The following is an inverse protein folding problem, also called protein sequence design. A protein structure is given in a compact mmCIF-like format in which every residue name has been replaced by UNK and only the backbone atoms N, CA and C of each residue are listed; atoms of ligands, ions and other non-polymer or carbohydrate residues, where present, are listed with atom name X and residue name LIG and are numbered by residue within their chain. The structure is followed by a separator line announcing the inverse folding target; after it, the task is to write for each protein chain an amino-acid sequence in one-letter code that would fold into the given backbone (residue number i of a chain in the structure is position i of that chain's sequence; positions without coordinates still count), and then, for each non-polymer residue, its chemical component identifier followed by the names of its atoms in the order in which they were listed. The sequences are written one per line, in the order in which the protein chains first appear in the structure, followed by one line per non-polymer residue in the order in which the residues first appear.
data_IF_225490648817
#
_entry.id   IF_225490648817
#
_cell.length_a   1.000
_cell.length_b   1.000
_cell.length_c   1.000
_cell.angle_alpha   90.00
_cell.angle_beta   90.00
_cell.angle_gamma   90.00
#
_symmetry.space_group_name_H-M   'P 1'
#
loop_
_entity.id
_entity.type
_entity.pdbx_description
1 polymer ?
#
# COMPACT_ATOMS: atom_id res chain seq x y z
N UNK A 1 -5.04 -7.20 -3.35
CA UNK A 1 -4.19 -7.31 -2.79
C UNK A 1 -4.79 -6.38 -1.48
N UNK A 2 -4.79 -5.35 -1.65
CA UNK A 2 -5.07 -4.19 -0.58
C UNK A 2 -6.40 -4.43 0.27
N UNK A 3 -7.15 -4.73 -0.88
CA UNK A 3 -8.58 -5.26 -0.11
C UNK A 3 -8.33 -6.21 0.67
N UNK A 4 -7.66 -7.62 0.31
CA UNK A 4 -7.43 -8.49 1.01
C UNK A 4 -6.89 -8.49 2.10
N UNK A 5 -5.53 -7.42 2.22
CA UNK A 5 -5.02 -6.53 3.87
C UNK A 5 -5.89 -6.87 4.23
N UNK A 6 -6.99 -5.59 4.33
CA UNK A 6 -7.69 -4.89 4.51
C UNK A 6 -8.78 -6.12 5.43
N UNK A 7 -9.13 -7.30 4.80
CA UNK A 7 -9.60 -7.43 5.20
C UNK A 7 -9.32 -9.08 6.16
N UNK A 8 -8.36 -9.29 5.83
CA UNK A 8 -7.35 -10.56 6.78
C UNK A 8 -7.25 -10.07 7.83
N UNK A 9 -6.68 -9.04 8.05
CA UNK A 9 -5.74 -8.48 9.32
C UNK A 9 -6.06 -8.75 10.39
N UNK A 10 -7.41 -8.65 10.66
CA UNK A 10 -8.38 -9.63 11.93
C UNK A 10 -9.66 -10.06 11.19
N UNK A 11 -9.56 -11.35 11.62
CA UNK A 11 -10.98 -12.08 10.52
C UNK A 11 -12.23 -11.66 12.02
N UNK A 12 -12.08 -11.46 12.93
CA UNK A 12 -12.64 -11.34 14.14
C UNK A 12 -13.07 -9.53 14.38
N UNK A 13 -12.31 -8.86 13.66
CA UNK A 13 -12.81 -7.83 13.91
C UNK A 13 -14.53 -6.95 14.06
N UNK A 14 -14.51 -6.25 14.60
CA UNK A 14 -15.82 -5.71 15.25
C UNK A 14 -15.66 -4.49 14.51
N UNK A 15 -15.21 -4.06 14.21
CA UNK A 15 -15.06 -3.06 13.36
C UNK A 15 -15.02 -2.33 11.78
N UNK A 16 -15.51 -1.67 11.37
CA UNK A 16 -15.15 -1.47 9.57
C UNK A 16 -13.62 -1.04 9.47
N UNK A 17 -13.95 -1.85 8.17
CA UNK A 17 -12.28 -2.10 7.54
C UNK A 17 -12.02 -0.54 6.23
N UNK A 18 -11.30 -0.58 5.99
CA UNK A 18 -11.31 0.74 5.13
C UNK A 18 -9.67 0.33 4.17
N UNK A 19 -10.04 0.60 3.05
CA UNK A 19 -8.80 0.64 1.47
C UNK A 19 -8.97 2.28 1.39
N UNK A 20 -7.14 2.62 1.00
CA UNK A 20 -7.45 4.10 0.83
C UNK A 20 -6.38 3.69 -0.99
N UNK A 21 -7.15 4.49 -1.55
CA UNK A 21 -6.91 4.73 -2.85
C UNK A 21 -6.29 6.37 -3.71
N UNK A 22 -5.13 6.09 -3.61
CA UNK A 22 -4.19 7.33 -4.05
C UNK A 22 -4.17 7.44 -5.79
N UNK A 23 -4.40 8.23 -6.58
CA UNK A 23 -3.61 8.61 -7.74
C UNK A 23 -2.23 9.06 -7.52
N UNK A 24 -1.33 8.37 -7.98
CA UNK A 24 0.51 8.25 -7.37
C UNK A 24 0.98 9.65 -8.42
N UNK A 25 0.10 9.69 -9.67
CA UNK A 25 0.40 10.67 -10.71
C UNK A 25 0.07 12.08 -10.10
N UNK A 26 -0.97 12.15 -9.35
CA UNK A 26 -1.74 13.51 -9.15
C UNK A 26 -1.10 14.03 -8.05
N UNK A 27 -0.57 12.99 -7.22
CA UNK A 27 0.66 13.58 -5.52
C UNK A 27 1.73 13.94 -6.52
N UNK A 28 2.15 13.03 -6.99
CA UNK A 28 3.63 13.52 -7.64
C UNK A 28 3.39 15.00 -8.43
N UNK A 29 2.70 15.64 -9.65
CA UNK A 29 2.15 16.91 -9.74
C UNK A 29 2.03 18.04 -8.93
N UNK A 30 1.16 17.27 -7.89
CA UNK A 30 0.91 18.73 -6.69
C UNK A 30 2.60 18.95 -5.83
N UNK A 31 2.99 17.84 -5.70
CA UNK A 31 3.95 18.06 -5.08
C UNK A 31 5.29 18.94 -6.18
N UNK A 32 5.33 18.86 -7.03
CA UNK A 32 6.17 19.46 -8.28
C UNK A 32 7.08 18.32 -8.98
N UNK A 33 7.16 17.47 -8.62
CA UNK A 33 8.03 16.50 -9.02
C UNK A 33 7.61 15.68 -10.47
N UNK A 34 6.38 15.61 -11.33
CA UNK A 34 5.83 15.57 -12.36
C UNK A 34 4.48 15.04 -12.48
N UNK A 35 4.38 14.68 -13.29
CA UNK A 35 3.48 13.78 -14.21
C UNK A 35 3.60 12.65 -13.86
N UNK A 36 4.44 11.79 -13.61
CA UNK A 36 4.95 10.31 -14.03
C UNK A 36 4.98 9.71 -12.00
N UNK A 37 5.33 8.46 -12.36
CA UNK A 37 6.01 7.54 -10.59
C UNK A 37 7.19 6.95 -11.21
N UNK A 38 8.29 7.72 -10.73
CA UNK A 38 9.66 6.80 -11.38
C UNK A 38 9.99 5.78 -10.26
N UNK A 39 10.72 4.78 -11.24
CA UNK A 39 11.27 3.75 -9.92
C UNK A 39 12.05 3.94 -8.77
N UNK A 40 11.95 3.84 -7.65
CA UNK A 40 12.78 4.02 -6.34
C UNK A 40 14.51 4.03 -6.74
N UNK A 41 15.02 3.52 -7.94
CA UNK A 41 16.28 3.51 -8.23
C UNK A 41 16.64 4.71 -9.18
N UNK A 42 15.72 5.65 -9.32
CA UNK A 42 16.39 6.65 -10.31
C UNK A 42 16.93 7.67 -9.67
N UNK A 43 18.17 8.11 -10.31
CA UNK A 43 19.13 9.15 -9.07
C UNK A 43 18.50 9.87 -8.80
N UNK A 44 17.90 10.68 -9.89
CA UNK A 44 17.27 11.82 -8.86
C UNK A 44 16.34 12.10 -7.94
N UNK A 45 15.42 10.51 -8.07
CA UNK A 45 14.58 10.57 -6.67
C UNK A 45 15.88 10.16 -5.02
N UNK A 46 17.19 9.56 -5.42
CA UNK A 46 18.15 9.48 -4.15
C UNK A 46 18.94 10.88 -3.81
N UNK A 47 18.40 11.89 -4.30
CA UNK A 47 19.00 13.40 -3.69
C UNK A 47 17.71 13.66 -2.88
N UNK A 48 16.69 13.50 -3.45
CA UNK A 48 15.46 13.63 -2.77
C UNK A 48 15.65 12.51 -1.37
N UNK A 49 15.52 11.74 -1.23
CA UNK A 49 15.84 10.71 -0.38
C UNK A 49 16.99 11.79 0.84
N UNK A 50 18.15 11.45 0.46
CA UNK A 50 19.02 12.02 0.42
C UNK A 50 18.42 13.88 2.11
N UNK A 51 17.85 14.29 1.12
CA UNK A 51 16.89 15.59 2.09
C UNK A 51 15.97 14.90 2.85
N UNK A 52 15.72 13.58 2.54
CA UNK A 52 14.17 13.49 3.83
C UNK A 52 15.00 13.02 4.53
N UNK A 53 16.37 12.11 4.59
CA UNK A 53 16.63 11.73 5.87
C UNK A 53 18.10 12.67 6.42
N UNK A 54 18.44 13.33 5.53
CA UNK A 54 19.49 14.15 5.99
C UNK A 54 19.27 15.46 6.77
N UNK A 55 18.53 16.36 6.66
CA UNK A 55 17.21 17.26 6.97
C UNK A 55 16.83 17.22 8.51
N UNK A 56 16.83 16.38 9.51
CA UNK A 56 16.51 16.37 10.52
C UNK A 56 16.32 17.59 11.90
N UNK A 57 17.44 18.21 11.95
CA UNK A 57 18.28 19.37 12.60
C UNK A 57 18.80 19.88 12.32
N UNK A 58 18.75 20.60 11.42
CA UNK A 58 19.45 22.27 11.23
C UNK A 58 19.10 22.45 9.36
N UNK A 59 18.32 23.12 9.51
CA UNK A 59 17.87 24.17 8.41
C UNK A 59 16.69 24.87 8.29
N UNK A 60 16.73 26.48 8.59
CA UNK A 60 15.53 27.31 8.55
C UNK A 60 14.97 27.62 6.73
N UNK A 61 15.57 26.40 6.41
CA UNK A 61 14.47 26.48 4.64
C UNK A 61 14.19 25.08 5.43
N UNK A 62 12.59 25.87 5.01
CA UNK A 62 11.44 24.93 4.76
C UNK A 62 11.40 23.97 3.82
N UNK A 63 12.12 22.97 3.93
CA UNK A 63 11.95 21.64 3.47
C UNK A 63 10.11 21.28 3.08
N UNK A 64 9.53 21.46 2.50
CA UNK A 64 8.54 21.59 2.12
C UNK A 64 8.12 19.82 1.90
N UNK A 65 7.43 19.53 3.09
CA UNK A 65 6.59 18.57 3.65
C UNK A 65 6.28 17.54 2.19
N UNK A 66 7.25 16.57 1.85
CA UNK A 66 7.13 16.03 0.53
C UNK A 66 7.16 14.76 0.70
N UNK A 67 5.98 14.04 -0.41
CA UNK A 67 5.50 13.06 -0.13
C UNK A 67 5.37 12.67 -1.38
N UNK A 68 6.45 11.68 -1.80
CA UNK A 68 6.45 11.09 -3.60
C UNK A 68 6.28 9.51 -3.59
N UNK A 69 5.41 9.55 -4.59
CA UNK A 69 5.15 8.00 -5.28
C UNK A 69 5.82 7.68 -6.13
N UNK A 70 6.25 6.00 -5.34
CA UNK A 70 7.65 5.91 -7.03
C UNK A 70 7.35 4.28 -6.88
N UNK A 71 7.75 3.94 -7.92
CA UNK A 71 7.42 1.97 -7.71
C UNK A 71 8.23 1.32 -7.55
N UNK A 72 8.23 0.71 -6.82
CA UNK A 72 9.31 -0.62 -5.95
C UNK A 72 10.30 -1.25 -7.43
N UNK A 73 11.46 -1.14 -6.84
CA UNK A 73 12.10 -2.30 -7.26
C UNK A 73 12.07 -3.58 -7.60
N UNK A 74 11.53 -4.29 -8.66
CA UNK A 74 11.08 -5.80 -8.30
C UNK A 74 12.19 -6.95 -7.76
N UNK A 75 12.84 -6.82 -7.16
CA UNK A 75 13.77 -7.38 -6.70
C UNK A 75 13.40 -8.65 -5.67
N UNK A 76 11.96 -8.46 -5.27
CA UNK A 76 11.52 -9.37 -4.33
C UNK A 76 10.47 -10.17 -5.10
N UNK A 77 10.13 -11.67 -4.94
CA UNK A 77 8.78 -12.36 -5.93
C UNK A 77 7.52 -11.52 -5.52
N UNK A 78 7.84 -11.50 -3.62
CA UNK A 78 6.57 -10.70 -3.24
C UNK A 78 6.27 -9.58 -3.85
N UNK A 79 7.39 -8.80 -3.73
CA UNK A 79 7.23 -7.20 -4.40
C UNK A 79 6.09 -7.66 -5.41
N UNK A 80 7.16 -8.41 -6.55
CA UNK A 80 6.08 -8.47 -7.84
C UNK A 80 4.84 -8.76 -7.99
N UNK A 81 4.70 -10.32 -7.03
CA UNK A 81 3.32 -10.62 -7.23
C UNK A 81 2.38 -9.38 -6.54
N UNK A 82 2.44 -9.25 -5.38
CA UNK A 82 1.51 -7.82 -4.43
C UNK A 82 1.65 -6.67 -5.81
N UNK A 83 2.54 -6.22 -6.57
CA UNK A 83 2.67 -5.32 -7.75
C UNK A 83 2.75 -3.99 -7.05
N UNK A 84 3.64 -4.07 -5.79
CA UNK A 84 3.95 -3.41 -4.49
C UNK A 84 4.56 -1.67 -5.44
N UNK A 85 4.08 -0.90 -4.80
CA UNK A 85 4.55 0.71 -4.81
C UNK A 85 4.33 1.63 -3.35
N UNK A 86 5.41 2.33 -3.84
CA UNK A 86 5.17 3.19 -2.40
C UNK A 86 5.03 4.58 -2.32
N UNK A 87 5.25 5.32 -1.33
CA UNK A 87 4.80 6.38 -0.63
C UNK A 87 6.50 6.97 -0.17
N UNK A 88 7.07 7.89 -0.13
CA UNK A 88 8.34 8.34 0.66
C UNK A 88 8.00 9.75 1.13
N UNK A 89 8.14 10.08 2.54
CA UNK A 89 7.74 11.11 3.31
C UNK A 89 9.27 11.24 4.04
N UNK A 90 9.17 12.74 3.19
CA UNK A 90 10.41 13.86 4.18
C UNK A 90 9.51 14.21 5.63
N UNK A 91 8.68 13.95 6.20
CA UNK A 91 7.92 13.97 6.96
C UNK A 91 7.98 12.39 8.24
N UNK A 92 6.94 12.88 9.55
CA UNK A 92 6.71 12.00 10.27
C UNK A 92 4.66 11.79 9.82
N UNK A 93 4.54 12.92 9.54
CA UNK A 93 3.12 12.97 9.86
C UNK A 93 2.50 11.78 8.70
N UNK A 94 1.24 11.09 9.22
CA UNK A 94 0.09 10.28 8.27
C UNK A 94 -0.26 10.97 7.13
N UNK A 95 0.18 10.13 5.87
CA UNK A 95 -0.50 10.64 4.70
C UNK A 95 -1.57 10.96 4.37
N UNK A 96 -3.25 10.47 5.32
CA UNK A 96 -4.64 10.72 5.47
C UNK A 96 -4.66 12.11 6.28
N UNK A 97 -3.46 12.63 6.62
CA UNK A 97 -3.64 13.63 7.98
C UNK A 97 -3.50 15.03 6.74
N UNK A 98 -2.28 14.94 5.90
CA UNK A 98 -1.63 15.56 5.47
C UNK A 98 -2.82 15.35 4.14
N UNK A 99 -3.13 14.94 3.09
CA UNK A 99 -4.04 14.56 2.12
C UNK A 99 -5.03 15.15 2.17
N UNK A 100 -6.21 14.45 3.27
CA UNK A 100 -7.56 15.02 3.89
C UNK A 100 -7.70 16.25 4.71
N UNK A 101 -6.88 17.14 4.93
CA UNK A 101 -6.61 18.47 5.02
C UNK A 101 -6.75 19.50 4.20
N UNK A 102 -6.44 18.84 2.83
CA UNK A 102 -6.46 19.66 1.33
C UNK A 102 -7.92 19.34 0.86
N UNK A 103 -8.86 20.35 1.12
CA UNK A 103 -10.30 20.29 0.40
C UNK A 103 -10.24 20.32 -0.95
N UNK A 104 -9.33 20.22 -1.81
CA UNK A 104 -8.85 20.14 -3.31
C UNK A 104 -8.68 19.11 -3.25
N UNK A 105 -8.53 18.27 -2.70
CA UNK A 105 -7.82 17.11 -3.34
C UNK A 105 -9.44 15.70 -3.81
N UNK A 106 -8.62 15.60 -4.97
CA UNK A 106 -9.66 15.13 -5.62
C UNK A 106 -8.98 13.50 -6.12
N UNK A 107 -7.72 13.47 -5.56
CA UNK A 107 -7.06 12.20 -5.82
C UNK A 107 -6.65 10.73 -4.79
N UNK A 108 -7.30 11.54 -3.69
CA UNK A 108 -6.50 10.40 -2.43
C UNK A 108 -8.06 10.30 -1.81
N UNK A 109 -8.54 8.87 -1.84
CA UNK A 109 -9.56 8.39 -1.46
C UNK A 109 -9.76 7.30 -0.08
N UNK A 110 -10.60 7.75 1.13
CA UNK A 110 -10.81 6.60 1.73
C UNK A 110 -12.38 5.53 1.37
N UNK A 111 -11.94 4.33 1.02
CA UNK A 111 -13.22 3.19 0.65
C UNK A 111 -13.21 2.24 1.88
N UNK A 112 -14.74 3.09 2.51
CA UNK A 112 -15.23 2.36 3.83
C UNK A 112 -15.64 0.88 3.61
N UNK A 113 -15.53 -0.44 4.14
CA UNK A 113 -15.77 -1.74 4.11
C UNK A 113 -16.59 -1.95 5.13
N UNK A 114 -18.04 -1.72 5.60
CA UNK A 114 -19.15 -2.06 6.75
C UNK A 114 -18.48 -3.79 6.97
N UNK A 115 -18.48 -3.45 8.35
CA UNK A 115 -17.87 -5.37 8.92
C UNK A 115 -18.94 -6.02 8.83
N UNK A 116 -20.32 -6.15 8.85
CA UNK A 116 -21.16 -6.65 7.87
C UNK A 116 -20.42 -7.59 6.61
N UNK A 117 -19.88 -6.97 5.99
CA UNK A 117 -19.99 -7.46 4.78
C UNK A 117 -17.93 -8.23 4.37
N UNK A 118 -17.44 -8.10 5.84
CA UNK A 118 -16.52 -8.40 5.46
C UNK A 118 -16.29 -9.63 5.37
N UNK A 119 -17.08 -10.19 5.60
CA UNK A 119 -16.58 -12.12 5.71
C UNK A 119 -17.11 -12.60 4.23
N UNK A 120 -18.16 -11.94 3.55
CA UNK A 120 -18.64 -12.04 2.29
C UNK A 120 -17.44 -11.97 0.94
N UNK A 121 -17.73 -10.56 1.42
CA UNK A 121 -16.08 -10.39 0.29
C UNK A 121 -14.79 -10.96 0.50
N UNK A 122 -14.56 -11.56 1.97
CA UNK A 122 -13.26 -12.91 1.75
C UNK A 122 -13.40 -13.89 0.95
N UNK A 123 -14.62 -14.20 1.21
CA UNK A 123 -14.83 -15.22 0.25
C UNK A 123 -15.15 -15.60 -1.01
N UNK A 124 -15.59 -14.16 -1.04
CA UNK A 124 -15.75 -13.64 -3.66
C UNK A 124 -14.10 -13.31 -3.42
N UNK A 125 -12.99 -12.78 -2.61
CA UNK A 125 -11.90 -13.17 -3.03
C UNK A 125 -10.85 -14.10 -3.05
N UNK A 126 -11.08 -15.20 -2.66
CA UNK A 126 -10.77 -16.81 -2.35
C UNK A 126 -11.51 -17.31 -3.71
N UNK A 127 -13.06 -16.82 -3.70
CA UNK A 127 -13.19 -17.48 -4.96
C UNK A 127 -12.68 -17.08 -6.51
N UNK A 128 -12.21 -16.20 -6.11
CA UNK A 128 -11.54 -15.37 -8.13
C UNK A 128 -10.25 -15.37 -7.87
N UNK A 129 -9.20 -16.55 -6.11
CA UNK A 129 -7.95 -17.03 -6.65
C UNK A 129 -7.07 -15.57 -5.64
N UNK A 130 -7.73 -14.63 -5.00
CA UNK A 130 -7.17 -14.31 -4.38
C UNK A 130 -7.25 -14.78 -2.46
N UNK A 131 -5.96 -15.73 -2.40
CA UNK A 131 -6.22 -16.25 -0.80
C UNK A 131 -4.42 -15.84 -0.37
N UNK A 132 -4.33 -16.43 1.01
CA UNK A 132 -3.42 -15.89 1.35
C UNK A 132 -1.47 -16.72 0.59
N UNK A 133 -1.41 -18.17 -0.21
CA UNK A 133 -0.39 -18.32 -1.17
C UNK A 133 -0.40 -17.55 -2.19
N UNK A 134 -1.66 -17.11 -3.12
CA UNK A 134 -1.03 -16.04 -4.35
C UNK A 134 -1.30 -14.92 -3.99
N UNK A 135 -1.04 -14.37 -2.29
CA UNK A 135 -0.47 -13.15 -1.77
C UNK A 135 1.31 -13.30 -1.22
N UNK A 136 1.66 -14.15 -0.95
CA UNK A 136 2.56 -14.51 -0.51
C UNK A 136 3.05 -15.54 -0.42
N UNK A 137 3.78 -15.67 -1.91
CA UNK A 137 4.79 -16.52 -3.08
C UNK A 137 5.64 -17.60 -1.87
N UNK A 138 5.26 -18.24 -0.82
CA UNK A 138 6.80 -18.64 -0.43
C UNK A 138 6.32 -20.05 -0.25
N UNK A 139 7.03 -20.86 0.16
CA UNK A 139 7.16 -22.70 0.14
C UNK A 139 5.76 -22.65 1.87
N UNK A 140 5.87 -21.94 3.13
CA UNK A 140 5.10 -21.88 3.84
C UNK A 140 3.92 -21.68 3.73
N UNK A 141 3.52 -21.01 3.00
CA UNK A 141 2.07 -20.02 2.78
C UNK A 141 1.55 -21.28 1.78
N UNK A 142 1.78 -21.67 1.00
CA UNK A 142 1.76 -22.67 -0.41
C UNK A 142 1.62 -24.13 0.41
N UNK A 143 2.42 -24.78 1.39
CA UNK A 143 2.26 -25.69 2.04
C UNK A 143 0.73 -25.97 2.81
N UNK A 144 0.85 -25.09 3.48
CA UNK A 144 0.03 -24.68 4.36
C UNK A 144 -1.15 -24.84 3.45
N UNK A 145 -1.69 -24.09 2.38
CA UNK A 145 -3.05 -23.84 1.34
C UNK A 145 -3.09 -25.81 0.96
N UNK A 146 -2.26 -26.10 0.24
CA UNK A 146 -2.52 -28.01 0.09
C UNK A 146 -2.91 -28.48 1.15
N UNK A 147 -1.92 -28.49 2.36
CA UNK A 147 -2.55 -28.86 3.67
C UNK A 147 -4.22 -28.87 3.91
N UNK A 148 -4.61 -27.71 3.98
CA UNK A 148 -5.91 -27.24 4.47
C UNK A 148 -6.86 -27.57 2.99
N UNK A 149 -6.34 -27.87 1.91
CA UNK A 149 -7.15 -28.47 0.74
C UNK A 149 -7.21 -29.88 0.98
N UNK A 150 -6.06 -30.60 1.16
CA UNK A 150 -6.19 -32.01 0.88
C UNK A 150 -7.34 -32.44 2.29
N UNK A 151 -7.19 -31.69 3.69
CA UNK A 151 -8.17 -32.46 4.93
C UNK A 151 -9.56 -31.75 4.61
N UNK A 152 -10.26 -30.25 3.88
CA UNK A 152 -11.87 -30.19 3.81
C UNK A 152 -11.67 -31.02 2.62
N UNK A 153 -11.16 -32.29 1.73
CA UNK A 153 -11.64 -32.75 0.95
C UNK A 153 -11.79 -34.29 1.30
N UNK A 154 -12.19 -34.60 2.56
CA UNK A 154 -11.86 -35.53 3.86
C UNK A 154 -13.42 -35.50 4.36
N UNK A 155 -13.78 -34.53 4.43
CA UNK A 155 -15.10 -34.31 5.23
C UNK A 155 -16.63 -33.91 4.16
#
# INVERSE_FOLDING_TARGET
VALYFALSSDKNAKTDAAVWALNPMELNKKVGYGEYVPPISYDSLSSDLEGAFSNRDNDNNKSQNRIIACHGVGSDLRMYVQQSDFTIHSTSEHLDKILMSDESCDYFYKIRIPQQIRKQLLVQLDAIGFHESSIYPDMEHIAREEANMCFNSQN
#
